data_IF_638340188113
#
_entry.id   IF_638340188113
#
_cell.length_a   1.000
_cell.length_b   1.000
_cell.length_c   1.000
_cell.angle_alpha   90.00
_cell.angle_beta   90.00
_cell.angle_gamma   90.00
#
_symmetry.space_group_name_H-M   'P 1'
#
loop_
_entity.id
_entity.type
_entity.pdbx_description
1 polymer ?
#
# COMPACT_ATOMS: atom_id res chain seq x y z
N UNK A 1 -8.03 -6.42 2.83
CA UNK A 1 -8.58 -6.95 4.06
C UNK A 1 -8.46 -5.78 5.62
N UNK A 2 -6.61 -6.12 5.27
CA UNK A 2 -6.61 -5.77 6.72
C UNK A 2 -6.59 -4.17 6.75
N UNK A 3 -6.71 -3.53 6.20
CA UNK A 3 -7.11 -2.08 5.61
C UNK A 3 -8.39 -1.64 5.80
N UNK A 4 -9.18 -2.50 5.88
CA UNK A 4 -10.53 -2.58 6.83
C UNK A 4 -11.22 -2.64 7.79
N UNK A 5 -10.16 -3.97 8.22
CA UNK A 5 -9.80 -4.41 10.01
C UNK A 5 -9.84 -3.34 10.71
N UNK A 6 -8.42 -2.67 10.40
CA UNK A 6 -8.00 -1.69 11.06
C UNK A 6 -8.74 -0.55 11.33
N UNK A 7 -9.61 -0.19 10.63
CA UNK A 7 -10.69 1.26 10.79
C UNK A 7 -11.68 0.79 11.37
N UNK A 8 -11.90 -0.27 11.23
CA UNK A 8 -13.55 -1.11 12.22
C UNK A 8 -13.20 -0.90 13.26
N UNK A 9 -11.72 -1.36 13.96
CA UNK A 9 -11.28 -1.75 15.32
C UNK A 9 -10.89 -0.47 15.55
N UNK A 10 -10.75 0.69 14.92
CA UNK A 10 -9.80 1.68 15.54
C UNK A 10 -11.30 2.64 15.49
N UNK A 11 -12.04 2.17 15.15
CA UNK A 11 -13.94 3.41 15.28
C UNK A 11 -13.54 4.38 13.88
N UNK A 12 -12.62 4.39 12.99
CA UNK A 12 -12.55 5.45 11.87
C UNK A 12 -13.04 5.12 10.78
N UNK A 13 -13.97 6.05 10.30
CA UNK A 13 -14.64 5.59 8.75
C UNK A 13 -13.92 4.95 7.83
N UNK A 14 -14.85 3.84 7.47
CA UNK A 14 -14.54 3.07 6.46
C UNK A 14 -14.73 4.00 4.83
N UNK A 15 -13.67 4.79 4.86
CA UNK A 15 -13.41 5.43 3.43
C UNK A 15 -11.64 5.14 3.13
N UNK A 16 -11.50 5.10 2.11
CA UNK A 16 -10.48 4.75 1.76
C UNK A 16 -9.40 6.60 1.74
N UNK A 17 -9.10 7.33 2.52
CA UNK A 17 -8.62 8.26 2.21
C UNK A 17 -6.90 8.55 1.11
N UNK A 18 -6.40 9.47 0.73
CA UNK A 18 -6.00 10.08 0.09
C UNK A 18 -4.88 8.97 -0.07
N UNK A 19 -3.93 8.94 1.47
CA UNK A 19 -3.19 7.62 1.69
C UNK A 19 -3.21 6.31 1.43
N UNK A 20 -4.99 6.03 1.41
CA UNK A 20 -5.19 4.30 1.37
C UNK A 20 -4.76 4.03 -0.26
N UNK A 21 -5.96 5.33 -0.97
CA UNK A 21 -5.64 5.36 -2.36
C UNK A 21 -4.32 5.01 -2.91
N UNK A 22 -3.19 5.96 -2.28
CA UNK A 22 -1.99 6.03 -2.91
C UNK A 22 -1.21 4.26 -2.53
N UNK A 23 -1.60 3.86 -1.49
CA UNK A 23 -0.80 2.22 -1.31
C UNK A 23 -1.81 1.44 -2.65
N UNK A 24 -3.16 1.29 -2.34
CA UNK A 24 -3.55 0.89 -3.78
C UNK A 24 -2.77 0.93 -5.26
N UNK A 25 -2.41 2.46 -5.60
CA UNK A 25 -2.43 2.57 -6.76
C UNK A 25 -0.85 1.86 -6.68
N UNK A 26 0.07 1.58 -5.43
CA UNK A 26 1.36 1.57 -5.69
C UNK A 26 1.82 0.11 -5.77
N UNK A 27 0.45 -0.40 -4.70
CA UNK A 27 0.49 -2.03 -5.38
C UNK A 27 0.18 -2.53 -6.59
N UNK A 28 -0.96 -1.91 -6.93
CA UNK A 28 -1.20 -2.68 -8.54
C UNK A 28 -0.21 -2.57 -9.29
N UNK A 29 0.53 -1.05 -9.34
CA UNK A 29 1.75 -0.87 -10.14
C UNK A 29 2.60 -1.53 -9.74
N UNK A 30 3.08 -2.39 -8.44
CA UNK A 30 4.09 -3.10 -8.57
C UNK A 30 3.71 -4.57 -8.96
N UNK A 31 2.86 -4.89 -8.91
CA UNK A 31 2.09 -5.79 -9.39
C UNK A 31 2.26 -6.16 -11.13
N UNK A 32 2.21 -5.23 -11.66
CA UNK A 32 1.74 -5.18 -13.40
C UNK A 32 3.36 -4.80 -13.38
N UNK A 33 4.13 -4.53 -13.16
CA UNK A 33 5.85 -4.00 -13.22
C UNK A 33 6.52 -5.43 -13.27
N UNK A 34 5.74 -6.50 -12.02
CA UNK A 34 6.37 -7.62 -11.62
C UNK A 34 6.02 -8.34 -13.17
N UNK A 35 5.20 -8.50 -13.28
CA UNK A 35 4.47 -8.82 -14.78
C UNK A 35 4.89 -9.13 -15.70
N UNK A 36 5.24 -8.00 -16.01
CA UNK A 36 5.78 -7.03 -17.58
C UNK A 36 7.59 -7.43 -17.35
N UNK A 37 8.06 -7.68 -16.69
CA UNK A 37 9.75 -7.82 -15.91
C UNK A 37 10.10 -9.10 -16.41
N UNK A 38 9.16 -10.20 -16.13
CA UNK A 38 8.51 -11.51 -16.69
C UNK A 38 9.11 -11.71 -18.15
N UNK A 39 8.76 -10.41 -19.30
CA UNK A 39 8.51 -10.32 -20.68
C UNK A 39 9.98 -9.40 -21.27
N UNK A 40 10.24 -8.97 -20.56
CA UNK A 40 11.07 -7.94 -20.63
C UNK A 40 12.58 -8.48 -20.01
N UNK A 41 13.82 -8.85 -21.03
CA UNK A 41 14.92 -8.52 -20.77
C UNK A 41 15.93 -7.47 -20.24
N UNK A 42 15.10 -7.13 -19.34
CA UNK A 42 16.06 -5.36 -18.45
C UNK A 42 15.49 -5.52 -17.17
N UNK A 43 16.34 -5.79 -16.46
CA UNK A 43 16.41 -5.93 -15.01
C UNK A 43 15.84 -4.60 -14.25
N UNK A 44 16.09 -3.19 -14.88
CA UNK A 44 15.44 -2.06 -15.26
C UNK A 44 14.20 -2.09 -14.43
N UNK A 45 13.30 -2.83 -15.04
CA UNK A 45 11.64 -3.21 -15.15
C UNK A 45 11.08 -4.16 -13.54
N UNK A 46 12.24 -4.85 -12.90
CA UNK A 46 12.37 -5.51 -12.07
C UNK A 46 12.94 -4.82 -10.68
N UNK A 47 14.03 -3.92 -10.68
CA UNK A 47 14.05 -3.21 -9.72
C UNK A 47 12.86 -1.77 -9.52
N UNK A 48 12.19 -1.37 -10.50
CA UNK A 48 11.42 -0.84 -10.46
C UNK A 48 9.41 -1.40 -9.99
N UNK A 49 10.07 -2.70 -10.22
CA UNK A 49 8.65 -3.33 -9.28
C UNK A 49 8.74 -3.02 -7.97
N UNK A 50 10.34 -3.61 -7.78
CA UNK A 50 10.81 -3.39 -6.10
C UNK A 50 10.81 -1.89 -5.48
N UNK A 51 10.56 -1.44 -6.43
CA UNK A 51 10.83 0.46 -5.51
C UNK A 51 9.17 0.55 -5.31
N UNK A 52 8.35 0.43 -6.14
CA UNK A 52 6.73 0.35 -6.28
C UNK A 52 6.37 -0.55 -4.83
N UNK A 53 7.03 -2.03 -4.64
CA UNK A 53 6.38 -2.59 -3.27
C UNK A 53 7.25 -1.94 -2.09
N UNK A 54 7.99 -1.10 -1.77
CA UNK A 54 8.71 -0.67 -0.91
C UNK A 54 8.10 0.23 -0.85
N UNK A 55 7.54 1.68 -1.68
CA UNK A 55 6.66 2.40 -1.41
C UNK A 55 5.00 1.77 -0.75
N UNK A 56 4.67 1.27 -1.06
CA UNK A 56 3.25 0.46 -0.89
C UNK A 56 3.81 -0.16 0.72
N UNK A 57 4.77 -0.58 0.71
CA UNK A 57 4.57 -1.25 2.00
C UNK A 57 4.72 -0.05 3.14
N UNK A 58 5.30 0.68 2.65
CA UNK A 58 5.71 2.14 3.83
C UNK A 58 4.97 2.89 3.95
N UNK A 59 4.10 3.01 2.68
CA UNK A 59 2.98 3.91 2.67
C UNK A 59 1.84 3.23 3.66
N UNK A 60 1.46 1.92 3.68
CA UNK A 60 0.84 0.79 4.71
C UNK A 60 1.10 1.28 5.79
N UNK A 61 2.19 0.87 5.99
CA UNK A 61 2.62 1.75 7.91
C UNK A 61 2.40 2.61 8.03
N UNK A 62 2.33 3.92 7.19
CA UNK A 62 2.24 4.74 7.98
C UNK A 62 0.97 5.48 7.58
N UNK A 63 0.19 4.68 7.02
CA UNK A 63 -1.22 5.00 6.98
C UNK A 63 -1.83 4.30 8.38
N UNK A 64 -1.65 3.06 8.14
CA UNK A 64 -2.12 2.10 9.38
C UNK A 64 -1.61 2.05 10.53
N UNK A 65 -0.17 2.06 10.69
CA UNK A 65 0.94 1.86 11.67
C UNK A 65 0.26 3.20 12.36
N UNK A 66 0.26 3.95 11.90
CA UNK A 66 0.10 5.69 12.59
C UNK A 66 -1.41 5.22 13.19
N UNK A 67 -2.57 5.15 12.51
CA UNK A 67 -3.79 4.80 13.17
C UNK A 67 -4.11 3.89 14.14
N UNK A 68 -3.04 2.66 14.23
CA UNK A 68 -2.91 1.98 15.14
C UNK A 68 -2.73 2.32 16.61
N UNK A 69 -1.00 3.33 16.49
CA UNK A 69 -0.19 4.31 17.85
C UNK A 69 -1.50 5.39 17.87
N UNK A 70 -1.81 5.88 17.29
CA UNK A 70 -2.96 7.16 17.67
C UNK A 70 -3.94 6.61 18.71
N UNK A 71 -4.39 7.25 19.56
CA UNK A 71 -5.56 7.46 20.52
C UNK A 71 -6.88 6.83 19.49
N UNK A 72 -8.22 5.59 19.65
CA UNK A 72 -9.11 5.63 19.02
C UNK A 72 -9.78 6.88 18.95
N UNK A 73 -10.06 6.99 17.17
CA UNK A 73 -11.03 8.56 17.08
C UNK A 73 -12.35 8.02 17.49
N UNK A 74 -12.72 8.90 18.79
CA UNK A 74 -14.12 8.78 19.28
C UNK A 74 -15.46 8.75 18.40
#
# INVERSE_FOLDING_TARGET
VMARATLGHTGRELKAGRGTSFVFAAILLAGSLRTLGAFVPDDGVIHLAGAAWVAAFAGFILVYGTALMRPKAR
#
